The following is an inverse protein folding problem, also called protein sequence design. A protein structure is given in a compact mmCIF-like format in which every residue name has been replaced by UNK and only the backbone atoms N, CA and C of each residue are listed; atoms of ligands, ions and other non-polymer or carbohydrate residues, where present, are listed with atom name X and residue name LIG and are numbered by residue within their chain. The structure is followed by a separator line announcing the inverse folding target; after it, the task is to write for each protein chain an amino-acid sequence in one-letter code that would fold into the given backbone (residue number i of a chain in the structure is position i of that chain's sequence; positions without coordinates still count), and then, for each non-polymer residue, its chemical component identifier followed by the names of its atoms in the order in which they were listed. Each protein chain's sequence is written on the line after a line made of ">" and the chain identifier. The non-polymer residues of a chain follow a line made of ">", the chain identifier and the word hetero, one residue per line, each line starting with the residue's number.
data_IF_675378959661
#
_entry.id   IF_675378959661
#
_cell.length_a   1.000
_cell.length_b   1.000
_cell.length_c   1.000
_cell.angle_alpha   90.00
_cell.angle_beta   90.00
_cell.angle_gamma   90.00
#
_symmetry.space_group_name_H-M   'P 1'
#
loop_
_entity.id
_entity.type
_entity.pdbx_description
1 polymer ?
#
# COMPACT_ATOMS: atom_id res chain seq x y z
N UNK A 1 -43.66 -36.59 10.13
CA UNK A 1 -43.90 -34.95 10.63
C UNK A 1 -43.11 -34.52 12.11
N UNK A 2 -42.33 -33.79 11.50
CA UNK A 2 -41.68 -32.65 10.92
C UNK A 2 -40.58 -31.98 10.70
N UNK A 3 -39.12 -32.48 9.88
CA UNK A 3 -38.95 -31.33 9.45
C UNK A 3 -38.64 -30.13 10.41
N UNK A 4 -36.98 -30.05 11.24
CA UNK A 4 -36.55 -28.96 11.53
C UNK A 4 -35.36 -29.28 11.61
N UNK A 5 -34.36 -29.72 10.81
CA UNK A 5 -33.03 -28.94 10.74
C UNK A 5 -32.45 -28.74 9.25
N UNK A 6 -33.01 -27.27 8.71
CA UNK A 6 -32.99 -26.72 7.31
C UNK A 6 -32.32 -25.24 7.81
N UNK A 7 -32.35 -24.55 9.05
CA UNK A 7 -33.22 -23.58 9.25
C UNK A 7 -31.37 -22.78 9.55
N UNK A 8 -30.68 -23.46 10.05
CA UNK A 8 -29.51 -23.64 10.66
C UNK A 8 -27.58 -23.54 9.81
N UNK A 9 -28.41 -23.98 8.36
CA UNK A 9 -27.08 -24.12 7.12
C UNK A 9 -27.02 -22.75 6.58
N UNK A 10 -28.20 -21.97 6.48
CA UNK A 10 -28.28 -20.84 5.42
C UNK A 10 -27.80 -19.35 6.17
N UNK A 11 -27.08 -19.36 7.55
CA UNK A 11 -26.71 -18.24 7.88
C UNK A 11 -25.20 -18.35 7.91
N UNK A 12 -24.98 -19.14 7.16
CA UNK A 12 -22.81 -19.11 7.37
C UNK A 12 -22.99 -18.99 5.84
N UNK A 13 -23.85 -18.27 4.65
CA UNK A 13 -23.37 -17.50 3.24
C UNK A 13 -22.24 -16.42 4.30
N UNK A 14 -21.06 -16.90 4.30
CA UNK A 14 -19.89 -15.49 4.35
C UNK A 14 -20.43 -15.12 2.90
N UNK A 15 -20.99 -13.34 3.72
CA UNK A 15 -20.68 -12.37 2.11
C UNK A 15 -18.90 -12.71 1.91
N UNK A 16 -18.61 -13.09 1.61
CA UNK A 16 -16.85 -12.76 1.31
C UNK A 16 -17.41 -11.67 0.02
N UNK A 17 -16.82 -11.10 0.49
CA UNK A 17 -16.78 -9.47 -0.40
C UNK A 17 -15.57 -10.15 -1.66
N UNK A 18 -16.70 -10.51 -2.25
CA UNK A 18 -16.32 -11.05 -3.63
C UNK A 18 -15.91 -9.55 -5.02
N UNK A 19 -14.66 -9.52 -4.72
CA UNK A 19 -14.16 -7.78 -5.32
C UNK A 19 -13.83 -8.38 -6.75
N UNK A 20 -14.63 -8.62 -8.29
CA UNK A 20 -14.41 -9.12 -9.51
C UNK A 20 -12.90 -8.17 -9.85
N UNK A 21 -11.87 -9.02 -10.63
CA UNK A 21 -10.99 -7.72 -11.44
C UNK A 21 -11.11 -6.66 -12.22
N UNK A 22 -12.64 -6.60 -13.04
CA UNK A 22 -13.37 -5.28 -12.92
C UNK A 22 -13.57 -3.92 -12.17
N UNK A 23 -14.61 -4.85 -11.07
CA UNK A 23 -14.47 -4.01 -10.29
C UNK A 23 -13.05 -3.17 -9.80
N UNK A 24 -12.27 -3.90 -9.09
CA UNK A 24 -10.75 -3.53 -8.48
C UNK A 24 -10.45 -2.19 -9.81
N UNK A 25 -10.13 -2.63 -11.29
CA UNK A 25 -9.85 -1.50 -12.14
C UNK A 25 -10.98 -0.62 -12.59
N UNK A 26 -11.97 -0.36 -12.11
CA UNK A 26 -13.22 0.52 -11.96
C UNK A 26 -12.70 1.85 -10.95
N UNK A 27 -12.11 1.21 -9.66
CA UNK A 27 -12.18 1.81 -8.46
C UNK A 27 -11.00 2.59 -8.28
N UNK A 28 -9.84 1.52 -9.02
CA UNK A 28 -8.22 2.03 -8.77
C UNK A 28 -8.42 3.84 -9.94
N UNK A 29 -8.69 4.03 -10.51
CA UNK A 29 -8.87 5.79 -10.97
C UNK A 29 -8.89 6.47 -9.63
N UNK A 30 -9.85 6.35 -8.07
CA UNK A 30 -10.26 7.08 -7.75
C UNK A 30 -9.63 6.58 -6.16
N UNK A 31 -8.97 5.84 -6.25
CA UNK A 31 -8.52 5.30 -5.01
C UNK A 31 -6.96 5.52 -5.15
N UNK A 32 -6.17 5.62 -6.37
CA UNK A 32 -4.91 5.67 -6.30
C UNK A 32 -4.17 6.94 -5.57
N UNK A 33 -2.95 7.10 -5.13
CA UNK A 33 -2.65 8.70 -4.87
C UNK A 33 -1.37 9.06 -5.65
N UNK A 34 -0.69 8.31 -6.18
CA UNK A 34 0.57 8.73 -7.83
C UNK A 34 -0.43 9.21 -8.60
N UNK A 35 -0.60 10.06 -9.30
CA UNK A 35 -1.45 10.40 -10.40
C UNK A 35 -0.48 10.13 -11.39
N UNK A 36 0.71 10.43 -11.27
CA UNK A 36 2.06 10.58 -12.11
C UNK A 36 2.14 8.82 -12.95
N UNK A 37 1.97 8.64 -14.19
CA UNK A 37 2.16 7.42 -14.73
C UNK A 37 3.24 6.94 -14.27
N UNK A 38 3.39 5.75 -14.10
CA UNK A 38 4.93 4.96 -13.58
C UNK A 38 6.00 5.50 -14.60
N UNK A 39 5.94 4.91 -15.58
CA UNK A 39 7.14 5.04 -16.45
C UNK A 39 7.53 6.84 -16.26
N UNK A 40 6.90 7.38 -16.11
CA UNK A 40 7.13 9.05 -16.17
C UNK A 40 7.46 9.85 -14.45
N UNK A 41 7.38 8.71 -13.68
CA UNK A 41 7.39 9.22 -11.99
C UNK A 41 9.36 9.03 -11.90
N UNK A 42 9.74 10.35 -11.76
CA UNK A 42 10.66 10.40 -11.34
C UNK A 42 11.42 10.26 -10.42
N UNK A 43 12.31 10.18 -9.62
CA UNK A 43 12.60 10.52 -8.34
C UNK A 43 12.81 11.89 -7.36
N UNK A 44 12.98 12.81 -8.29
CA UNK A 44 12.07 14.35 -8.06
C UNK A 44 10.65 14.32 -7.44
N UNK A 45 9.85 13.75 -8.47
CA UNK A 45 8.49 13.12 -8.37
C UNK A 45 8.22 12.61 -7.04
N UNK A 46 9.18 11.32 -7.52
CA UNK A 46 8.55 10.41 -5.59
C UNK A 46 8.69 11.40 -4.41
N UNK A 47 10.26 11.92 -4.32
CA UNK A 47 10.60 12.77 -3.23
C UNK A 47 9.40 13.98 -2.89
N UNK A 48 8.90 14.14 -3.87
CA UNK A 48 7.96 15.23 -3.98
C UNK A 48 5.74 14.34 -2.96
N UNK A 49 5.90 13.21 -3.47
CA UNK A 49 4.96 12.26 -3.17
C UNK A 49 4.74 11.40 -1.88
N UNK A 50 6.37 11.26 -1.39
CA UNK A 50 6.83 11.03 -0.52
C UNK A 50 6.10 12.15 0.80
N UNK A 51 6.66 13.08 0.63
CA UNK A 51 6.39 14.25 1.52
C UNK A 51 5.36 14.35 1.65
N UNK A 52 3.88 14.60 0.68
CA UNK A 52 3.00 14.74 0.71
C UNK A 52 2.27 13.93 1.82
N UNK A 53 2.94 12.67 1.56
CA UNK A 53 2.08 11.26 1.94
C UNK A 53 2.50 11.68 3.79
N UNK A 54 3.56 12.22 4.16
CA UNK A 54 4.20 12.33 5.58
C UNK A 54 3.20 13.49 5.72
N UNK A 55 3.32 14.57 5.09
CA UNK A 55 2.19 15.65 5.53
C UNK A 55 0.63 15.18 5.92
N UNK A 56 0.14 14.81 4.85
CA UNK A 56 -1.54 14.01 5.41
C UNK A 56 -1.32 12.73 6.52
N UNK A 57 -0.22 12.58 7.01
CA UNK A 57 -0.25 11.18 8.19
C UNK A 57 1.06 11.52 8.86
N UNK A 58 1.40 12.48 9.93
CA UNK A 58 2.69 13.13 9.77
C UNK A 58 2.93 12.10 11.21
N UNK A 59 1.93 11.33 11.81
CA UNK A 59 2.35 10.17 13.05
C UNK A 59 2.12 8.84 12.64
N UNK A 60 1.24 8.72 11.46
CA UNK A 60 0.97 7.11 11.23
C UNK A 60 2.25 6.52 9.78
N UNK A 61 2.62 7.53 9.30
CA UNK A 61 4.20 7.06 8.69
C UNK A 61 5.51 7.63 8.47
N UNK A 62 6.49 7.01 9.39
CA UNK A 62 7.72 7.68 8.92
C UNK A 62 8.77 7.54 8.18
N UNK A 63 9.52 8.67 7.74
CA UNK A 63 10.30 8.21 6.52
C UNK A 63 11.75 8.46 6.87
N UNK A 64 12.33 7.68 5.62
CA UNK A 64 13.87 7.46 6.77
C UNK A 64 15.32 7.16 5.29
N UNK A 65 15.61 8.50 5.07
CA UNK A 65 16.83 8.18 4.20
C UNK A 65 17.94 6.59 5.01
N UNK A 66 17.52 5.40 4.11
CA UNK A 66 19.00 4.48 4.87
C UNK A 66 20.00 4.22 3.76
N UNK A 67 20.17 5.33 2.74
CA UNK A 67 21.08 5.04 1.61
C UNK A 67 21.02 6.51 0.78
N UNK A 68 22.77 6.27 -0.46
CA UNK A 68 22.47 7.02 -1.71
C UNK A 68 22.74 6.05 -2.74
N UNK A 69 22.65 6.32 -3.49
CA UNK A 69 22.62 5.27 -5.05
C UNK A 69 23.49 5.86 -5.18
N UNK A 70 25.04 5.32 -6.41
CA UNK A 70 25.71 5.95 -7.40
C UNK A 70 26.04 7.15 -7.73
N UNK A 71 24.73 7.94 -8.09
CA UNK A 71 25.40 9.07 -8.59
C UNK A 71 24.32 10.37 -7.07
N UNK A 72 24.08 9.90 -5.53
CA UNK A 72 23.81 10.28 -4.66
C UNK A 72 22.41 10.40 -4.35
N UNK A 73 21.57 9.90 -5.22
CA UNK A 73 20.32 10.23 -5.04
C UNK A 73 19.63 9.59 -3.95
N UNK A 74 18.81 9.83 -2.51
CA UNK A 74 18.51 9.04 -1.81
C UNK A 74 17.69 8.05 -2.05
N UNK A 75 17.78 6.88 -1.29
CA UNK A 75 17.16 5.83 -1.21
C UNK A 75 16.39 6.12 0.43
N UNK A 76 15.05 5.90 0.21
CA UNK A 76 13.82 6.11 1.06
C UNK A 76 13.45 5.37 1.35
N UNK A 77 13.37 4.59 2.94
CA UNK A 77 12.37 3.73 3.40
C UNK A 77 11.30 4.50 4.09
N UNK A 78 10.15 3.95 3.33
CA UNK A 78 8.19 4.30 4.64
C UNK A 78 8.55 3.13 5.46
N UNK A 79 7.77 3.20 6.83
CA UNK A 79 7.14 2.70 7.52
C UNK A 79 5.94 3.22 7.81
N UNK A 80 5.16 1.75 7.96
CA UNK A 80 3.69 2.02 8.73
C UNK A 80 3.35 1.05 9.74
N UNK A 81 2.25 1.13 10.41
CA UNK A 81 1.70 0.16 11.38
C UNK A 81 2.54 -0.22 12.47
N UNK A 82 1.78 -1.14 13.65
CA UNK A 82 3.02 -1.18 14.71
C UNK A 82 2.50 -2.40 15.25
N UNK A 83 2.44 -3.57 14.24
CA UNK A 83 2.15 -5.14 14.92
C UNK A 83 3.68 -5.61 14.66
N UNK A 84 3.52 -6.77 15.55
CA UNK A 84 4.81 -7.57 15.84
C UNK A 84 5.90 -8.33 14.87
N UNK A 85 5.28 -8.53 13.43
CA UNK A 85 5.68 -9.20 12.27
C UNK A 85 5.76 -7.72 11.30
N UNK A 86 7.16 -7.90 11.09
CA UNK A 86 7.78 -6.96 9.94
C UNK A 86 8.01 -7.49 8.51
N UNK A 87 7.73 -7.01 7.56
CA UNK A 87 7.48 -7.26 6.08
C UNK A 87 7.95 -6.08 5.13
N UNK A 88 9.07 -6.39 4.69
CA UNK A 88 9.66 -5.49 3.76
C UNK A 88 9.03 -5.34 2.10
N UNK A 89 8.50 -4.86 1.96
CA UNK A 89 8.48 -4.58 0.22
C UNK A 89 9.40 -3.47 -0.25
N UNK A 90 9.77 -3.80 -1.68
CA UNK A 90 10.44 -3.30 -2.36
C UNK A 90 10.44 -3.14 -4.13
N UNK A 91 10.83 -1.92 -5.00
CA UNK A 91 10.46 -1.74 -6.48
C UNK A 91 11.47 -1.17 -6.39
N UNK A 92 11.58 -1.45 -8.05
CA UNK A 92 12.89 -0.76 -9.16
C UNK A 92 14.23 -1.52 -8.45
N UNK A 93 14.38 -2.68 -8.34
CA UNK A 93 15.65 -3.06 -8.79
C UNK A 93 16.18 -3.10 -9.98
N UNK A 94 15.10 -3.68 -10.97
CA UNK A 94 15.26 -3.11 -12.35
C UNK A 94 14.79 -1.73 -12.48
N UNK A 95 15.65 -0.56 -13.02
CA UNK A 95 15.05 0.58 -12.75
C UNK A 95 14.04 0.79 -14.04
N UNK A 96 13.76 0.20 -15.07
CA UNK A 96 12.94 -0.34 -16.49
C UNK A 96 11.63 -0.60 -15.76
N UNK A 97 11.72 -1.46 -14.43
CA UNK A 97 10.51 -1.70 -14.53
C UNK A 97 9.63 -1.32 -13.22
N UNK A 98 8.73 0.10 -13.52
CA UNK A 98 8.57 0.91 -12.49
C UNK A 98 7.10 1.28 -12.18
N UNK A 99 6.23 0.13 -12.66
CA UNK A 99 4.91 -0.01 -12.05
C UNK A 99 5.19 -0.06 -10.63
N UNK A 100 5.86 -0.86 -10.04
CA UNK A 100 5.64 -1.08 -8.54
C UNK A 100 5.88 0.03 -7.84
N UNK A 101 6.34 1.51 -8.36
CA UNK A 101 7.32 2.25 -7.14
C UNK A 101 5.64 3.14 -6.76
N UNK A 102 5.13 3.07 -7.79
CA UNK A 102 3.36 4.00 -7.20
C UNK A 102 2.86 2.99 -6.09
N UNK A 103 2.69 1.57 -7.25
CA UNK A 103 1.65 0.93 -6.01
C UNK A 103 1.91 0.97 -4.96
N UNK A 104 3.13 0.70 -4.19
CA UNK A 104 3.93 0.98 -3.02
C UNK A 104 2.87 2.46 -2.35
N UNK A 105 3.35 3.34 -2.87
CA UNK A 105 2.73 4.48 -2.19
C UNK A 105 1.02 4.55 -2.02
N UNK A 106 0.45 3.92 -3.35
CA UNK A 106 -0.93 3.31 -3.38
C UNK A 106 -1.41 3.22 -2.61
N UNK A 107 -0.61 1.78 -2.25
CA UNK A 107 -1.11 0.79 -0.25
C UNK A 107 -1.33 1.59 0.21
N UNK A 108 0.31 2.25 0.54
CA UNK A 108 0.29 2.63 1.90
C UNK A 108 -0.83 4.01 2.17
N UNK A 109 -0.99 4.71 1.11
CA UNK A 109 -1.91 5.88 0.85
C UNK A 109 -2.92 5.08 1.39
N UNK A 110 -3.70 3.90 0.65
CA UNK A 110 -4.67 2.96 1.04
C UNK A 110 -5.39 2.75 2.20
N UNK A 111 -4.20 2.12 2.68
CA UNK A 111 -4.38 1.57 4.37
C UNK A 111 -4.32 2.56 5.40
N UNK A 112 -3.99 3.89 5.05
CA UNK A 112 -3.61 5.18 5.73
C UNK A 112 -4.92 6.15 6.14
N UNK A 113 -5.64 6.29 4.54
CA UNK A 113 -6.88 6.87 4.94
C UNK A 113 -7.86 5.97 5.20
N UNK A 114 -7.74 4.56 4.89
CA UNK A 114 -9.07 3.82 5.82
C UNK A 114 -8.89 3.10 6.58
N UNK A 115 -7.64 3.93 7.64
CA UNK A 115 -7.53 3.61 9.28
C UNK A 115 -8.80 2.41 9.98
N UNK A 116 -9.85 3.81 9.50
CA UNK A 116 -11.50 3.33 10.57
C UNK A 116 -11.80 1.72 10.27
N UNK A 117 -11.70 1.25 9.02
CA UNK A 117 -12.11 -0.05 8.34
C UNK A 117 -11.70 -1.00 8.62
N UNK A 118 -12.27 -2.46 8.98
CA UNK A 118 -11.80 -3.25 9.70
C UNK A 118 -10.52 -3.58 9.13
N UNK A 119 -10.45 -3.89 7.66
CA UNK A 119 -9.58 -4.06 7.17
C UNK A 119 -8.02 -3.56 7.01
N UNK A 120 -7.97 -2.35 7.23
CA UNK A 120 -6.98 -1.50 7.69
C UNK A 120 -6.15 -2.16 8.62
N UNK A 121 -6.57 -2.13 10.10
CA UNK A 121 -6.36 -2.06 11.13
C UNK A 121 -5.94 -3.69 11.07
N UNK A 122 -6.60 -4.92 10.24
CA UNK A 122 -6.44 -6.38 10.69
C UNK A 122 -5.26 -6.23 9.78
N UNK A 123 -4.62 -5.12 8.93
CA UNK A 123 -3.37 -5.37 8.33
C UNK A 123 -2.22 -4.87 9.50
N UNK A 124 -2.24 -3.33 9.83
CA UNK A 124 -1.73 -2.17 10.26
C UNK A 124 -1.08 -2.78 12.07
N UNK A 125 -2.39 -3.51 12.58
CA UNK A 125 -1.81 -3.79 14.15
C UNK A 125 -1.15 -5.15 14.17
N UNK A 126 -1.05 -6.10 13.14
CA UNK A 126 -0.61 -6.79 12.99
C UNK A 126 0.67 -7.65 12.26
N UNK A 127 1.07 -6.47 11.43
CA UNK A 127 1.94 -6.35 10.57
C UNK A 127 3.17 -4.73 10.96
N UNK A 128 3.86 -4.50 10.95
CA UNK A 128 5.04 -3.57 10.62
C UNK A 128 5.49 -3.47 9.01
N UNK A 129 5.00 -2.61 8.12
CA UNK A 129 5.70 -2.28 6.64
C UNK A 129 6.58 -1.46 6.67
N UNK A 130 7.40 -1.81 6.03
CA UNK A 130 8.63 -1.29 5.44
C UNK A 130 8.74 -1.70 4.13
N UNK A 131 8.85 -0.45 3.48
CA UNK A 131 8.83 0.02 1.99
C UNK A 131 10.09 0.59 1.26
N UNK A 132 10.16 0.19 0.46
CA UNK A 132 11.41 1.09 -0.42
C UNK A 132 11.10 1.29 -1.78
N UNK A 133 10.11 2.54 -2.22
CA UNK A 133 9.47 2.56 -3.41
C UNK A 133 10.62 2.12 -4.53
N UNK A 134 11.92 3.05 -4.21
CA UNK A 134 12.48 2.72 -5.69
C UNK A 134 14.21 2.87 -5.12
N UNK A 135 14.34 0.99 -5.25
CA UNK A 135 15.81 0.77 -4.97
C UNK A 135 16.56 1.49 -5.79
N UNK A 136 16.38 1.18 -6.98
CA UNK A 136 17.57 1.94 -8.00
C UNK A 136 17.40 3.29 -8.54
N UNK A 137 17.50 4.45 -8.46
CA UNK A 137 17.29 5.35 -8.41
C UNK A 137 17.80 6.19 -9.32
N UNK A 138 18.58 5.52 -10.03
CA UNK A 138 19.80 6.21 -11.00
C UNK A 138 19.48 5.43 -12.56
#
# INVERSE_FOLDING_TARGET
>A
MHMVPLLLVLLLQSTAWAFTPDDLWQAWPVERFVETPAPCLRPADLNAELQKLSELYPEKIQLEEVGRSFEGRPITLITLGHGPDTVLLWSQMHGDEPSATPALLDIAAFLLSHSEEPEAPAILDHLTLVMIPMLNPD
#
